data_IF_772716163083
#
_entry.id   IF_772716163083
#
_cell.length_a   1.000
_cell.length_b   1.000
_cell.length_c   1.000
_cell.angle_alpha   90.00
_cell.angle_beta   90.00
_cell.angle_gamma   90.00
#
_symmetry.space_group_name_H-M   'P 1'
#
loop_
_entity.id
_entity.type
_entity.pdbx_description
1 polymer ?
#
# COMPACT_ATOMS: atom_id res chain seq x y z
N UNK A 1 4.82 -5.65 -1.17
CA UNK A 1 5.55 -4.75 -0.22
C UNK A 1 7.09 -4.40 -0.51
N UNK A 2 7.22 -4.90 -1.77
CA UNK A 2 8.62 -3.70 -2.66
C UNK A 2 8.27 -2.42 -2.85
N UNK A 3 6.60 -2.16 -3.31
CA UNK A 3 6.43 -0.89 -3.61
C UNK A 3 6.37 0.26 -2.11
N UNK A 4 5.80 -0.59 -1.08
CA UNK A 4 5.89 0.07 0.16
C UNK A 4 7.30 0.59 0.80
N UNK A 5 8.38 -0.86 0.05
CA UNK A 5 9.98 -0.16 0.93
C UNK A 5 10.25 1.15 -0.27
N UNK A 6 10.11 1.42 -1.41
CA UNK A 6 10.29 2.32 -2.31
C UNK A 6 9.47 3.88 -1.71
N UNK A 7 8.20 3.39 -1.36
CA UNK A 7 7.58 4.85 -0.38
C UNK A 7 8.70 5.01 0.71
N UNK A 8 8.51 3.78 1.16
CA UNK A 8 9.64 4.27 3.35
C UNK A 8 10.89 4.89 3.22
N UNK A 9 11.41 4.72 1.54
CA UNK A 9 13.10 5.03 1.02
C UNK A 9 12.75 6.55 0.63
N UNK A 10 11.65 7.35 0.35
CA UNK A 10 11.42 8.69 -0.01
C UNK A 10 10.68 8.60 -1.32
N UNK A 11 10.34 7.57 -2.25
CA UNK A 11 10.18 7.88 -3.37
C UNK A 11 8.20 7.83 -3.57
N UNK A 12 8.24 8.93 -4.32
CA UNK A 12 6.86 9.52 -4.29
C UNK A 12 6.22 8.48 -5.18
N UNK A 13 4.82 7.96 -4.16
CA UNK A 13 3.86 6.63 -4.82
C UNK A 13 3.51 6.80 -5.95
N UNK A 14 2.92 8.39 -6.56
CA UNK A 14 2.20 8.25 -7.98
C UNK A 14 3.36 7.76 -8.86
N UNK A 15 4.55 7.64 -8.45
CA UNK A 15 5.64 7.84 -9.62
C UNK A 15 6.14 6.42 -9.60
N UNK A 16 5.52 5.53 -8.53
CA UNK A 16 5.92 4.41 -8.32
C UNK A 16 4.81 3.46 -9.35
N UNK A 17 3.28 4.06 -8.61
CA UNK A 17 2.14 3.67 -9.60
C UNK A 17 2.38 4.00 -11.24
N UNK A 18 2.75 5.07 -11.62
CA UNK A 18 2.94 5.18 -13.39
C UNK A 18 4.03 4.22 -13.58
N UNK A 19 5.21 4.20 -13.00
CA UNK A 19 6.03 2.89 -13.33
C UNK A 19 5.42 1.62 -13.52
N UNK A 20 4.75 1.37 -12.91
CA UNK A 20 4.21 -0.12 -12.85
C UNK A 20 3.15 -0.65 -13.97
N UNK A 21 2.31 0.97 -13.78
CA UNK A 21 1.64 1.51 -14.97
C UNK A 21 1.98 0.97 -16.64
N UNK A 22 3.17 2.16 -16.62
CA UNK A 22 3.92 1.46 -17.90
C UNK A 22 4.52 0.40 -18.12
N UNK A 23 5.17 -0.22 -16.88
CA UNK A 23 5.66 -1.81 -16.99
C UNK A 23 4.53 -2.64 -17.53
N UNK A 24 2.73 -2.25 -17.31
CA UNK A 24 2.21 -3.29 -18.31
C UNK A 24 0.70 -3.79 -16.86
N UNK A 25 1.12 -2.85 -15.82
CA UNK A 25 -0.26 -3.32 -15.00
C UNK A 25 -1.06 -2.51 -15.19
N UNK A 26 -2.32 -2.87 -15.30
CA UNK A 26 -3.99 -2.14 -15.25
C UNK A 26 -3.62 -1.27 -14.57
N UNK A 27 -3.39 -1.20 -13.25
CA UNK A 27 -3.50 0.19 -12.40
C UNK A 27 -2.21 0.13 -11.16
N UNK A 28 -1.72 1.47 -10.25
CA UNK A 28 -0.79 1.28 -9.50
C UNK A 28 -1.91 1.08 -8.32
N UNK A 29 -0.31 -0.26 -7.78
CA UNK A 29 -0.81 -0.69 -6.39
C UNK A 29 -0.96 0.40 -5.28
N UNK A 30 -0.56 1.90 -5.45
CA UNK A 30 -1.08 2.59 -4.37
C UNK A 30 -2.38 2.98 -4.50
N UNK A 31 -2.99 3.36 -5.88
CA UNK A 31 -4.18 3.53 -6.01
C UNK A 31 -5.14 2.57 -6.48
N UNK A 32 -4.87 1.14 -6.32
CA UNK A 32 -5.34 -0.04 -6.31
C UNK A 32 -5.86 0.27 -4.80
N UNK A 33 -5.00 0.03 -3.93
CA UNK A 33 -5.24 0.30 -2.04
C UNK A 33 -6.15 1.41 -1.61
N UNK A 34 -5.91 2.57 -2.42
CA UNK A 34 -6.62 3.98 -2.11
C UNK A 34 -8.19 3.23 -2.60
N UNK A 35 -8.45 2.39 -3.93
CA UNK A 35 -9.91 2.35 -4.18
C UNK A 35 -10.49 1.32 -3.53
N UNK A 36 -9.77 -0.05 -2.78
CA UNK A 36 -10.17 -0.92 -1.73
C UNK A 36 -10.35 -0.15 -0.52
N UNK A 37 -9.60 0.33 -0.18
CA UNK A 37 -9.17 1.08 1.07
C UNK A 37 -8.27 0.50 1.65
N UNK A 38 -7.60 1.15 2.93
CA UNK A 38 -6.24 0.88 3.64
C UNK A 38 -6.63 -0.17 4.84
N UNK A 39 -8.06 0.25 5.28
CA UNK A 39 -8.56 -0.90 6.39
C UNK A 39 -8.20 -2.44 5.64
N UNK A 40 -8.11 -2.54 4.91
CA UNK A 40 -8.35 -3.93 4.13
C UNK A 40 -6.98 -4.08 4.21
N UNK A 41 -5.89 -3.34 3.73
CA UNK A 41 -4.55 -3.27 3.34
C UNK A 41 -4.06 -3.93 4.63
N UNK A 42 -4.25 -3.00 6.20
CA UNK A 42 -3.79 -3.43 7.24
C UNK A 42 -4.21 -4.79 8.04
N UNK A 43 -5.54 -5.13 7.37
CA UNK A 43 -6.17 -6.56 7.88
C UNK A 43 -5.20 -7.60 6.91
N UNK A 44 -4.53 -7.58 5.81
CA UNK A 44 -4.48 -8.70 4.90
C UNK A 44 -2.56 -8.62 5.14
N UNK A 45 -1.94 -7.13 5.20
CA UNK A 45 -0.44 -7.16 5.63
C UNK A 45 -0.57 -8.29 6.64
N UNK A 46 -1.27 -8.06 8.21
CA UNK A 46 -1.44 -8.73 9.31
C UNK A 46 -1.43 -10.27 9.27
N UNK A 47 -2.19 -10.59 8.00
CA UNK A 47 -2.33 -12.48 7.79
C UNK A 47 -0.74 -12.71 7.03
N UNK A 48 -0.82 -12.24 6.37
CA UNK A 48 0.50 -12.46 5.47
C UNK A 48 1.62 -12.18 6.42
N UNK A 49 2.00 -11.16 7.32
CA UNK A 49 2.85 -11.60 7.99
C UNK A 49 2.91 -12.84 9.04
N UNK A 50 1.53 -12.52 9.54
CA UNK A 50 1.86 -13.92 10.55
C UNK A 50 2.14 -15.51 9.42
N UNK A 51 1.47 -15.54 8.18
CA UNK A 51 1.93 -16.68 7.51
C UNK A 51 3.96 -16.61 6.75
N UNK A 52 4.03 -15.54 6.43
CA UNK A 52 5.37 -15.20 5.72
C UNK A 52 6.43 -14.08 6.19
N UNK A 53 6.23 -14.14 8.03
CA UNK A 53 6.99 -12.75 8.93
C UNK A 53 8.53 -12.63 8.43
N UNK A 54 8.97 -13.34 7.89
CA UNK A 54 10.64 -13.32 7.53
C UNK A 54 10.92 -12.83 6.12
N UNK A 55 9.89 -13.20 5.14
CA UNK A 55 10.00 -12.67 3.77
C UNK A 55 9.45 -11.60 3.64
N UNK A 56 8.87 -10.72 4.70
CA UNK A 56 7.84 -9.85 4.79
C UNK A 56 8.42 -8.58 4.47
N UNK A 57 8.43 -7.68 4.28
CA UNK A 57 9.01 -6.02 4.51
C UNK A 57 7.76 -5.69 5.45
N UNK A 58 8.07 -5.50 6.89
CA UNK A 58 7.06 -4.39 7.42
C UNK A 58 6.98 -2.73 7.91
N UNK A 59 6.08 -2.12 6.30
CA UNK A 59 5.86 -1.13 6.28
C UNK A 59 4.85 -0.50 7.61
N UNK A 60 5.38 0.52 8.14
CA UNK A 60 4.69 1.48 9.08
C UNK A 60 3.49 2.36 8.30
N UNK A 61 3.50 2.61 6.96
CA UNK A 61 2.53 3.51 6.18
C UNK A 61 1.22 3.38 7.04
N UNK A 62 0.85 1.76 6.31
CA UNK A 62 -0.40 1.59 6.31
C UNK A 62 -1.19 1.57 7.77
N UNK A 63 0.13 1.90 8.57
CA UNK A 63 -1.09 1.82 10.15
C UNK A 63 -0.86 3.08 10.27
N UNK A 64 -0.44 3.95 9.95
CA UNK A 64 0.02 5.74 9.74
C UNK A 64 -1.28 5.92 8.99
N UNK A 65 -1.39 5.61 7.96
CA UNK A 65 -2.91 6.00 7.56
C UNK A 65 -4.04 5.54 7.82
N UNK A 66 -3.66 4.63 8.32
CA UNK A 66 -5.13 3.74 8.98
C UNK A 66 -5.70 4.98 10.33
N UNK A 67 -4.44 5.09 11.26
CA UNK A 67 -4.74 6.09 12.38
C UNK A 67 -5.30 7.65 12.16
N UNK A 68 -4.62 7.89 10.82
CA UNK A 68 -5.43 9.23 10.24
C UNK A 68 -6.32 9.34 9.94
N UNK A 69 -7.15 8.11 10.23
CA UNK A 69 -8.48 8.38 9.14
C UNK A 69 -8.56 8.28 7.72
N UNK A 70 -7.06 7.74 7.34
CA UNK A 70 -7.24 8.39 5.86
C UNK A 70 -7.51 6.66 5.31
N UNK A 71 -8.70 6.77 4.75
CA UNK A 71 -9.07 5.04 4.35
C UNK A 71 -9.39 5.05 3.06
N UNK A 72 -8.88 6.17 2.35
CA UNK A 72 -9.22 6.19 0.55
C UNK A 72 -10.42 6.45 0.29
N UNK A 73 -10.70 6.45 -1.06
CA UNK A 73 -12.01 7.16 -2.31
C UNK A 73 -13.51 6.20 -1.00
N UNK A 74 -13.43 4.83 -0.68
CA UNK A 74 -14.20 4.58 -0.23
C UNK A 74 -15.22 5.34 0.65
N UNK A 75 -14.06 5.94 1.33
CA UNK A 75 -14.69 7.29 2.32
C UNK A 75 -14.40 8.01 2.11
N UNK A 76 -14.77 8.51 0.81
CA UNK A 76 -14.87 9.97 0.53
C UNK A 76 -13.89 10.83 1.02
N UNK A 77 -12.70 10.34 1.17
CA UNK A 77 -11.62 11.53 1.39
C UNK A 77 -11.09 11.45 -0.15
#
# INVERSE_FOLDING_TARGET
QAASLLVDSGIDPYRIDQALEKWGMPMGVFKMSDMSGVDIFVHVSQIINSAYGERCYNTTLGKQLFEAKRLGQKTGA
#
